data_IF_806728610253
#
_entry.id   IF_806728610253
#
_cell.length_a   1.000
_cell.length_b   1.000
_cell.length_c   1.000
_cell.angle_alpha   90.00
_cell.angle_beta   90.00
_cell.angle_gamma   90.00
#
_symmetry.space_group_name_H-M   'P 1'
#
loop_
_entity.id
_entity.type
_entity.pdbx_description
1 polymer ?
#
# COMPACT_ATOMS: atom_id res chain seq x y z
N UNK A 1 11.29 -7.26 -10.10
CA UNK A 1 12.06 -8.80 -10.05
C UNK A 1 12.89 -8.87 -11.02
N UNK A 2 13.44 -10.12 -11.29
CA UNK A 2 14.99 -10.19 -12.33
C UNK A 2 14.51 -9.46 -13.94
N UNK A 3 15.35 -10.37 -14.80
CA UNK A 3 15.29 -9.88 -16.15
C UNK A 3 13.72 -10.96 -16.54
N UNK A 4 13.29 -10.02 -17.38
CA UNK A 4 11.92 -10.80 -18.18
C UNK A 4 12.49 -10.51 -20.14
N UNK A 5 11.49 -11.93 -20.77
CA UNK A 5 12.07 -12.21 -22.23
C UNK A 5 11.53 -10.82 -22.57
N UNK A 6 12.04 -10.87 -23.87
CA UNK A 6 11.61 -10.08 -25.04
C UNK A 6 11.59 -10.66 -26.48
N UNK A 7 9.94 -11.37 -26.77
CA UNK A 7 10.09 -11.99 -28.11
C UNK A 7 8.95 -11.12 -29.23
N UNK A 8 9.77 -11.28 -30.35
CA UNK A 8 8.79 -10.38 -31.22
C UNK A 8 8.70 -8.76 -30.99
N UNK A 9 9.57 -8.19 -30.44
CA UNK A 9 10.10 -7.03 -29.67
C UNK A 9 9.25 -6.43 -28.54
N UNK A 10 8.19 -7.26 -28.02
CA UNK A 10 7.67 -7.24 -27.11
C UNK A 10 8.07 -8.25 -25.56
N UNK A 11 7.48 -7.38 -24.51
CA UNK A 11 7.81 -8.74 -23.45
C UNK A 11 6.94 -9.39 -22.94
N UNK A 12 7.60 -10.40 -22.26
CA UNK A 12 6.49 -11.54 -22.16
C UNK A 12 6.79 -11.52 -20.88
N UNK A 13 5.63 -11.80 -20.35
CA UNK A 13 4.91 -11.74 -18.65
C UNK A 13 5.55 -13.10 -17.98
N UNK A 14 6.50 -12.65 -17.08
CA UNK A 14 7.01 -13.76 -16.55
C UNK A 14 6.82 -14.82 -15.25
N UNK A 15 5.78 -14.66 -15.56
CA UNK A 15 4.28 -15.54 -14.71
C UNK A 15 3.70 -16.49 -15.79
N UNK A 16 3.93 -15.98 -16.80
CA UNK A 16 3.22 -17.51 -17.81
C UNK A 16 2.30 -16.47 -18.87
N UNK A 17 1.21 -17.35 -19.30
CA UNK A 17 0.19 -16.60 -20.53
C UNK A 17 -0.60 -16.33 -19.63
N UNK A 18 -1.48 -15.14 -19.79
CA UNK A 18 -2.64 -14.67 -19.31
C UNK A 18 -3.79 -14.99 -20.50
N UNK A 19 -3.63 -15.42 -21.78
CA UNK A 19 -4.19 -15.29 -22.79
C UNK A 19 -4.78 -14.23 -23.34
N UNK A 20 -4.62 -13.03 -22.77
CA UNK A 20 -4.50 -11.46 -23.35
C UNK A 20 -2.94 -10.83 -24.10
N UNK A 21 -2.94 -10.52 -25.37
CA UNK A 21 -2.17 -9.85 -25.50
C UNK A 21 -1.71 -8.02 -25.81
N UNK A 22 -0.49 -7.28 -25.49
CA UNK A 22 -1.17 -5.79 -25.95
C UNK A 22 -0.43 -5.45 -24.43
N UNK A 23 -0.81 -4.39 -24.02
CA UNK A 23 -1.02 -3.35 -23.03
C UNK A 23 -2.55 -3.74 -21.71
N UNK A 24 -3.25 -3.87 -22.70
CA UNK A 24 -4.54 -3.47 -21.56
C UNK A 24 -5.04 -2.60 -21.27
N UNK A 25 -5.13 -2.07 -19.85
CA UNK A 25 -5.63 -1.15 -19.46
C UNK A 25 -3.83 -0.76 -18.54
N UNK A 26 -2.68 -1.12 -18.53
CA UNK A 26 -1.65 -0.73 -18.42
C UNK A 26 -0.58 0.47 -19.48
N UNK A 27 -0.16 1.35 -18.74
CA UNK A 27 0.59 2.11 -19.69
C UNK A 27 2.12 2.13 -19.96
N UNK A 28 2.88 0.70 -19.78
CA UNK A 28 3.91 0.52 -20.04
C UNK A 28 4.24 -1.03 -20.82
N UNK A 29 4.88 -1.04 -21.35
CA UNK A 29 5.11 -2.68 -21.32
C UNK A 29 6.22 -3.33 -20.51
N UNK A 30 5.80 -4.41 -20.46
CA UNK A 30 6.67 -5.01 -19.37
C UNK A 30 6.00 -4.54 -17.93
N UNK A 31 6.86 -4.21 -16.72
CA UNK A 31 6.16 -3.91 -15.69
C UNK A 31 6.10 -2.24 -15.33
N UNK A 32 4.99 -2.19 -15.09
CA UNK A 32 4.16 -1.17 -14.06
C UNK A 32 4.14 -1.42 -12.86
N UNK A 33 4.96 -0.25 -12.54
CA UNK A 33 5.57 -0.29 -10.91
C UNK A 33 4.55 0.69 -10.25
N UNK A 34 4.36 0.22 -9.04
CA UNK A 34 3.50 0.55 -8.10
C UNK A 34 4.35 0.77 -6.72
N UNK A 35 4.41 1.71 -5.68
CA UNK A 35 4.58 1.39 -4.07
C UNK A 35 3.33 1.50 -3.27
N UNK A 36 3.61 0.31 -1.99
CA UNK A 36 2.04 0.61 -1.35
C UNK A 36 1.99 0.50 0.03
N UNK A 37 2.43 1.58 1.34
CA UNK A 37 2.66 1.77 2.34
C UNK A 37 1.94 1.16 3.09
N UNK A 38 2.15 0.13 3.35
CA UNK A 38 1.61 -0.56 4.44
C UNK A 38 1.70 0.21 6.26
N UNK A 39 1.43 1.30 6.43
CA UNK A 39 1.07 2.04 7.53
C UNK A 39 0.48 1.19 8.77
N UNK A 40 1.02 0.80 9.79
CA UNK A 40 0.12 0.11 10.76
C UNK A 40 0.58 0.46 12.13
N UNK A 41 -0.15 -0.12 13.15
CA UNK A 41 0.27 0.19 14.59
C UNK A 41 -0.30 -0.85 15.40
N UNK A 42 -0.47 -0.79 16.64
CA UNK A 42 -1.22 -2.05 17.46
C UNK A 42 -2.28 -0.87 18.11
N UNK A 43 -3.21 -2.28 17.97
CA UNK A 43 -4.54 -2.05 18.67
C UNK A 43 -4.59 -1.52 20.42
N UNK A 44 -5.10 -0.54 20.41
CA UNK A 44 -4.70 -0.02 22.24
C UNK A 44 -6.64 -0.13 22.65
N UNK A 45 -6.88 -0.49 23.85
CA UNK A 45 -8.01 -0.41 24.51
C UNK A 45 -7.73 1.07 25.29
N UNK A 46 -9.04 1.53 25.97
CA UNK A 46 -9.38 2.41 26.47
C UNK A 46 -8.33 2.93 27.62
N UNK A 47 -7.44 2.06 27.99
CA UNK A 47 -6.17 2.22 29.40
C UNK A 47 -4.96 2.69 28.43
N UNK A 48 -4.94 2.70 27.10
CA UNK A 48 -3.66 2.60 26.49
C UNK A 48 -3.03 0.88 26.21
N UNK A 49 -3.38 0.29 26.98
CA UNK A 49 -3.22 -1.16 26.61
C UNK A 49 -2.90 -2.02 25.22
N UNK A 50 -2.00 -2.62 24.68
CA UNK A 50 -2.20 -3.18 23.36
C UNK A 50 -2.92 -4.73 23.80
N UNK A 51 -3.93 -4.53 22.74
CA UNK A 51 -5.21 -5.12 22.77
C UNK A 51 -4.25 -6.76 21.87
N UNK A 52 -4.83 -7.96 22.60
CA UNK A 52 -4.00 -9.29 22.38
C UNK A 52 -5.56 -10.07 21.82
N UNK A 53 -4.99 -10.87 21.07
CA UNK A 53 -5.93 -12.14 20.67
C UNK A 53 -4.54 -13.42 20.30
N UNK A 54 -5.54 -14.59 21.31
CA UNK A 54 -4.45 -15.75 21.61
C UNK A 54 -2.57 -15.54 21.94
N UNK A 55 -2.70 -14.76 22.48
CA UNK A 55 -1.27 -14.16 22.85
C UNK A 55 -0.77 -13.53 22.32
N UNK A 56 -1.03 -12.76 21.14
CA UNK A 56 -0.41 -12.22 20.22
C UNK A 56 -1.04 -10.47 19.93
N UNK A 57 -0.47 -9.57 19.94
CA UNK A 57 -1.13 -8.36 19.68
C UNK A 57 -1.29 -8.06 18.49
N UNK A 58 -3.04 -7.37 18.52
CA UNK A 58 -3.59 -6.90 17.59
C UNK A 58 -3.39 -5.58 16.77
N UNK A 59 -3.09 -5.98 15.19
CA UNK A 59 -2.46 -4.76 14.25
C UNK A 59 -3.79 -3.97 13.74
N UNK A 60 -3.42 -3.32 13.35
CA UNK A 60 -4.42 -1.97 12.91
C UNK A 60 -3.36 -1.54 11.93
N UNK A 61 -4.57 -1.25 10.39
CA UNK A 61 -3.74 -0.61 9.34
C UNK A 61 -4.34 0.46 8.61
N UNK A 62 -3.91 1.34 8.00
CA UNK A 62 -4.68 2.54 7.07
C UNK A 62 -4.92 1.75 5.76
N UNK A 63 -6.70 2.05 6.20
CA UNK A 63 -6.75 1.41 4.86
C UNK A 63 -7.78 2.27 3.88
N UNK A 64 -7.80 2.38 2.36
CA UNK A 64 -8.81 3.26 1.84
C UNK A 64 -9.89 2.65 1.43
N UNK A 65 -10.84 3.07 1.18
CA UNK A 65 -12.34 2.65 0.03
C UNK A 65 -11.92 3.27 -1.22
N UNK A 66 -11.50 2.18 -1.99
CA UNK A 66 -11.65 2.74 -3.11
C UNK A 66 -13.19 3.34 -3.95
N UNK A 67 -13.10 4.52 -4.64
CA UNK A 67 -14.40 5.42 -5.37
C UNK A 67 -14.54 4.53 -6.52
N UNK A 68 -13.70 3.60 -7.30
CA UNK A 68 -14.29 2.98 -8.54
C UNK A 68 -14.72 1.72 -8.03
N UNK A 69 -14.27 1.03 -7.29
CA UNK A 69 -14.75 -0.50 -6.76
C UNK A 69 -15.24 -0.77 -5.53
N UNK A 70 -15.73 0.33 -4.74
CA UNK A 70 -16.03 0.54 -3.25
C UNK A 70 -15.37 -1.21 -2.41
N UNK A 71 -14.28 -1.57 -3.16
CA UNK A 71 -13.12 -2.32 -2.39
C UNK A 71 -11.95 -1.36 -1.67
N UNK A 72 -11.69 -2.52 -0.36
CA UNK A 72 -10.95 -1.83 0.58
C UNK A 72 -9.60 -1.85 0.04
N UNK A 73 -8.58 -1.18 0.22
CA UNK A 73 -7.15 -1.30 0.32
C UNK A 73 -6.15 -0.53 0.72
N UNK A 74 -5.18 -0.93 0.29
CA UNK A 74 -3.80 -0.31 1.17
C UNK A 74 -4.00 0.95 0.04
N UNK A 75 -3.18 2.45 0.86
CA UNK A 75 -3.38 3.24 0.42
C UNK A 75 -2.19 3.77 -0.43
N UNK A 76 -1.78 2.87 -2.12
CA UNK A 76 -0.68 3.06 -2.81
C UNK A 76 -1.31 3.30 -4.13
N UNK A 77 -0.04 3.49 -4.49
CA UNK A 77 -0.41 4.10 -6.35
C UNK A 77 0.70 4.19 -7.31
N UNK A 78 0.96 4.82 -8.36
CA UNK A 78 1.66 3.95 -9.45
C UNK A 78 2.67 4.62 -8.93
N UNK A 79 4.01 4.05 -9.77
CA UNK A 79 5.62 4.99 -9.64
C UNK A 79 5.09 5.80 -11.12
N UNK A 80 5.78 7.09 -10.51
CA UNK A 80 6.07 7.72 -11.92
C UNK A 80 7.26 7.65 -12.59
N UNK A 81 7.17 8.55 -13.67
CA UNK A 81 8.34 8.38 -14.40
C UNK A 81 9.43 9.78 -14.02
N UNK A 82 10.78 8.68 -13.44
CA UNK A 82 11.56 10.08 -12.51
C UNK A 82 11.49 10.09 -11.34
N UNK A 83 9.99 9.24 -10.34
CA UNK A 83 10.07 9.07 -9.18
C UNK A 83 10.50 8.04 -8.37
N UNK A 84 11.42 8.03 -7.26
CA UNK A 84 11.67 7.10 -6.22
C UNK A 84 10.20 6.79 -5.98
N UNK A 85 11.27 5.05 -5.58
CA UNK A 85 9.58 4.50 -4.63
C UNK A 85 9.46 5.12 -3.27
N UNK A 86 10.18 5.62 -2.93
CA UNK A 86 10.14 6.39 -1.40
C UNK A 86 9.48 7.52 -0.94
N UNK A 87 9.65 8.38 -2.71
CA UNK A 87 8.83 9.67 -2.81
C UNK A 87 7.11 9.31 -3.15
N UNK A 88 6.88 8.37 -4.20
CA UNK A 88 5.51 7.60 -3.94
C UNK A 88 5.20 6.72 -3.20
N UNK A 89 5.94 6.40 -2.29
CA UNK A 89 4.98 6.00 -1.00
C UNK A 89 4.55 7.05 -0.43
N UNK A 90 5.44 8.23 0.28
CA UNK A 90 4.91 9.42 0.61
C UNK A 90 4.16 10.39 0.29
N UNK A 91 4.12 10.34 -0.87
CA UNK A 91 3.03 10.68 -1.91
C UNK A 91 1.28 10.08 -1.74
N UNK A 92 1.29 8.97 -2.23
CA UNK A 92 0.15 7.98 -2.10
C UNK A 92 -0.53 8.37 -0.65
N UNK A 93 0.32 7.90 0.58
CA UNK A 93 -0.02 7.87 1.70
C UNK A 93 -0.70 9.35 1.39
N UNK A 94 -0.44 10.76 1.86
CA UNK A 94 -0.67 12.20 1.91
C UNK A 94 -1.51 12.41 1.21
N UNK A 95 -1.95 12.15 0.12
CA UNK A 95 -2.76 11.79 -1.43
C UNK A 95 -4.15 11.49 -1.17
N UNK A 96 -4.06 9.52 -0.60
CA UNK A 96 -4.95 9.29 -0.36
C UNK A 96 -5.73 8.94 1.13
N UNK A 97 -4.86 8.70 2.07
CA UNK A 97 -5.19 8.76 3.41
C UNK A 97 -5.15 9.92 4.35
N UNK A 98 -4.59 11.19 3.78
CA UNK A 98 -4.67 12.52 4.34
C UNK A 98 -4.93 13.96 3.29
N UNK A 99 -5.55 13.25 2.17
CA UNK A 99 -6.52 14.68 1.86
C UNK A 99 -5.26 15.66 1.13
N UNK A 100 -3.75 15.32 1.51
CA UNK A 100 -2.98 16.77 0.86
C UNK A 100 -3.22 17.41 -0.20
N UNK A 101 -3.90 16.94 -1.26
CA UNK A 101 -3.93 17.58 -2.41
C UNK A 101 -5.25 19.11 -2.23
N UNK A 102 -6.12 18.64 -1.11
CA UNK A 102 -7.32 19.88 -1.30
C UNK A 102 -6.94 20.74 0.77
N UNK A 103 -5.73 20.41 1.04
CA UNK A 103 -5.16 20.84 1.93
C UNK A 103 -4.60 22.31 1.96
N UNK A 104 -4.81 23.18 2.52
CA UNK A 104 -4.04 24.50 2.76
C UNK A 104 -2.10 23.96 2.31
N UNK A 105 -1.77 25.51 2.01
CA UNK A 105 -0.02 24.85 1.87
C UNK A 105 0.25 24.77 3.43
N UNK A 106 0.17 25.05 4.31
CA UNK A 106 0.24 25.41 6.12
C UNK A 106 0.22 23.71 6.44
N UNK A 107 -1.26 23.49 5.88
CA UNK A 107 -1.63 21.99 6.65
C UNK A 107 -0.88 20.79 5.35
N UNK A 108 -0.46 21.03 4.09
CA UNK A 108 0.61 20.32 3.41
C UNK A 108 1.86 20.34 4.13
N UNK A 109 2.26 21.46 4.30
CA UNK A 109 3.90 21.60 4.64
C UNK A 109 3.54 20.38 5.91
N UNK A 110 2.56 20.66 7.30
CA UNK A 110 3.10 19.89 8.54
C UNK A 110 2.74 18.09 8.00
N UNK A 111 2.00 17.91 7.16
CA UNK A 111 1.75 16.48 6.69
C UNK A 111 2.76 15.74 6.00
N UNK A 112 3.71 16.95 5.11
CA UNK A 112 5.00 15.98 4.60
C UNK A 112 5.65 16.30 5.84
N UNK A 113 5.91 17.40 6.42
CA UNK A 113 6.94 16.91 8.02
C UNK A 113 6.60 15.63 8.47
N UNK A 114 5.33 15.49 9.37
CA UNK A 114 4.63 13.88 9.40
C UNK A 114 5.53 12.91 8.94
N UNK A 115 5.04 12.94 7.63
CA UNK A 115 5.30 11.49 6.54
C UNK A 115 6.45 11.25 6.57
N UNK A 116 7.39 12.28 6.11
CA UNK A 116 8.79 12.36 6.29
C UNK A 116 9.69 11.80 7.82
N UNK A 117 8.94 12.19 8.63
CA UNK A 117 9.46 11.72 9.83
C UNK A 117 8.62 10.28 10.27
N UNK A 118 7.68 9.67 10.01
CA UNK A 118 6.85 8.43 9.89
C UNK A 118 7.52 7.49 8.73
N UNK A 119 8.27 8.07 7.75
CA UNK A 119 8.08 7.06 6.78
C UNK A 119 9.98 7.15 6.64
N UNK A 120 10.72 7.82 7.15
CA UNK A 120 12.25 7.47 7.65
C UNK A 120 13.09 6.21 7.47
N UNK A 121 12.12 5.70 8.38
CA UNK A 121 12.68 3.88 8.36
C UNK A 121 11.25 2.91 8.60
N UNK A 122 11.75 2.14 7.22
CA UNK A 122 10.25 1.40 6.75
C UNK A 122 11.19 -0.10 6.63
N UNK A 123 10.52 -0.88 7.05
CA UNK A 123 10.68 -2.60 6.86
C UNK A 123 10.06 -2.77 5.30
N UNK A 124 10.89 -2.88 4.27
CA UNK A 124 10.31 -3.55 3.41
C UNK A 124 10.08 -4.99 3.16
N UNK A 125 8.84 -5.60 2.91
CA UNK A 125 7.98 -6.58 3.25
C UNK A 125 8.47 -7.17 1.38
N UNK A 126 7.86 -6.23 0.45
CA UNK A 126 7.76 -7.48 -0.92
C UNK A 126 8.31 -6.02 -2.05
N UNK A 127 9.00 -7.17 -3.13
CA UNK A 127 9.44 -6.31 -4.10
C UNK A 127 9.43 -7.42 -5.42
N UNK A 128 8.28 -7.14 -6.37
CA UNK A 128 7.87 -7.73 -7.65
C UNK A 128 6.60 -8.26 -8.21
N UNK A 129 6.19 -8.90 -8.74
CA UNK A 129 5.12 -9.59 -9.30
C UNK A 129 3.48 -8.99 -8.68
N UNK A 130 3.06 -8.77 -9.12
CA UNK A 130 1.74 -8.65 -8.43
C UNK A 130 0.42 -9.40 -9.28
N UNK A 131 -0.17 -10.48 -8.67
CA UNK A 131 -1.61 -10.92 -9.53
C UNK A 131 -3.06 -9.89 -9.36
N UNK A 132 -2.81 -9.07 -10.37
CA UNK A 132 -3.63 -8.62 -10.87
C UNK A 132 -3.95 -8.35 -12.21
N UNK A 133 -5.59 -8.22 -12.28
CA UNK A 133 -6.55 -8.86 -13.24
C UNK A 133 -6.19 -7.54 -14.70
N UNK A 134 -5.63 -6.56 -14.04
CA UNK A 134 -5.23 -5.79 -15.66
C UNK A 134 -3.95 -6.53 -16.09
N UNK A 135 -3.58 -7.82 -15.60
CA UNK A 135 -1.56 -7.92 -16.07
C UNK A 135 -2.29 -8.69 -17.77
N UNK A 136 -1.33 -8.78 -18.64
CA UNK A 136 -1.33 -8.98 -19.92
C UNK A 136 0.05 -10.07 -19.97
N UNK A 137 0.10 -10.32 -21.00
CA UNK A 137 1.22 -11.23 -22.13
C UNK A 137 1.93 -10.48 -21.99
N UNK A 138 1.85 -9.47 -22.09
CA UNK A 138 2.89 -8.17 -22.14
C UNK A 138 3.13 -6.79 -21.19
N UNK A 139 2.46 -6.88 -20.46
CA UNK A 139 2.30 -5.88 -19.43
C UNK A 139 1.78 -6.51 -18.35
N UNK A 140 2.33 -6.36 -17.08
CA UNK A 140 2.11 -6.86 -15.61
C UNK A 140 2.33 -5.47 -14.48
N UNK A 141 1.30 -5.70 -13.50
CA UNK A 141 1.98 -5.01 -11.98
C UNK A 141 3.12 -5.34 -11.47
N UNK A 142 4.09 -4.65 -10.97
CA UNK A 142 4.68 -4.94 -10.00
C UNK A 142 4.99 -3.97 -8.88
N UNK A 143 4.87 -4.25 -7.67
CA UNK A 143 4.78 -3.24 -6.52
C UNK A 143 6.19 -3.15 -5.44
N UNK A 144 6.58 -2.65 -4.46
CA UNK A 144 7.53 -2.85 -3.64
C UNK A 144 6.42 -2.22 -2.34
N UNK A 145 6.39 -2.92 -1.55
CA UNK A 145 5.99 -3.05 -0.34
C UNK A 145 6.43 -3.07 0.80
N UNK A 146 6.51 -1.28 1.48
CA UNK A 146 7.45 -1.04 2.95
C UNK A 146 6.08 -0.97 4.54
N UNK A 147 6.39 -1.52 5.10
CA UNK A 147 5.56 -1.61 6.32
C UNK A 147 5.88 -0.25 7.12
N UNK A 148 5.54 0.74 7.51
CA UNK A 148 5.69 1.93 8.32
C UNK A 148 4.92 1.51 10.16
N UNK A 149 5.39 1.35 10.63
CA UNK A 149 5.00 0.61 12.37
C UNK A 149 5.18 1.75 13.09
N UNK A 150 4.33 2.24 13.69
CA UNK A 150 4.23 2.70 15.03
C UNK A 150 3.78 1.66 16.31
N UNK A 151 5.14 1.26 16.85
CA UNK A 151 5.45 0.62 18.28
C UNK A 151 4.29 1.21 19.37
N UNK A 152 4.67 2.23 19.76
CA UNK A 152 4.55 3.56 20.51
C UNK A 152 2.66 3.82 20.38
N UNK A 153 2.20 3.88 19.37
CA UNK A 153 0.76 4.63 19.15
C UNK A 153 1.05 6.16 19.22
N UNK A 154 1.86 6.91 19.53
CA UNK A 154 1.77 8.12 19.49
C UNK A 154 2.30 8.92 17.66
N UNK A 155 2.91 8.25 17.30
CA UNK A 155 3.73 8.48 15.88
C UNK A 155 2.37 8.72 14.88
N UNK A 156 1.73 7.78 14.81
CA UNK A 156 0.33 8.28 13.61
C UNK A 156 -0.85 8.91 14.62
N UNK A 157 -1.00 9.20 15.70
CA UNK A 157 -2.02 9.59 16.64
C UNK A 157 -2.31 10.87 16.70
N UNK A 158 -1.58 11.92 15.73
CA UNK A 158 -1.62 13.37 15.57
C UNK A 158 -2.40 13.14 14.05
N UNK A 159 -2.19 12.32 13.37
CA UNK A 159 -3.14 12.21 11.99
C UNK A 159 -4.19 12.45 12.04
N UNK A 160 -5.03 13.20 11.58
CA UNK A 160 -6.31 12.98 10.97
C UNK A 160 -6.58 12.24 9.69
N UNK A 161 -7.13 11.54 9.63
CA UNK A 161 -7.26 10.71 8.44
C UNK A 161 -8.42 11.12 7.48
N UNK A 162 -7.93 11.58 6.48
CA UNK A 162 -9.36 11.92 5.56
C UNK A 162 -9.08 11.65 4.09
N UNK A 163 -9.64 10.77 3.80
CA UNK A 163 -10.53 10.36 2.35
C UNK A 163 -9.67 11.35 1.14
N UNK A 164 -8.76 11.33 0.26
CA UNK A 164 -8.34 11.89 -0.81
C UNK A 164 -9.57 11.64 -1.89
N UNK A 165 -9.40 12.29 -2.76
CA UNK A 165 -10.32 12.63 -4.16
C UNK A 165 -10.46 11.19 -4.84
N UNK A 166 -9.14 10.48 -4.84
CA UNK A 166 -10.05 8.78 -5.07
C UNK A 166 -10.38 8.04 -4.37
N UNK A 167 -10.49 8.32 -3.15
CA UNK A 167 -11.22 7.32 -2.28
C UNK A 167 -12.50 7.63 -1.47
N UNK A 168 -13.35 6.96 -1.13
CA UNK A 168 -14.63 7.06 -0.65
C UNK A 168 -14.63 6.80 0.41
N UNK A 169 -13.42 6.67 1.52
CA UNK A 169 -13.46 6.09 2.75
C UNK A 169 -11.85 6.20 3.09
N UNK A 170 -11.38 6.58 4.50
CA UNK A 170 -10.23 6.15 5.01
C UNK A 170 -10.75 5.38 6.74
N UNK A 171 -9.58 4.81 7.00
CA UNK A 171 -9.93 3.92 8.26
C UNK A 171 -8.37 3.31 8.62
N UNK A 172 -8.61 3.33 10.11
CA UNK A 172 -7.99 2.23 10.49
C UNK A 172 -8.81 1.22 10.82
N UNK A 173 -8.26 0.40 10.31
CA UNK A 173 -8.55 -1.36 10.24
C UNK A 173 -8.27 -2.16 11.12
N UNK A 174 -8.88 -2.60 11.61
CA UNK A 174 -7.88 -4.11 12.73
C UNK A 174 -7.98 -5.27 12.00
N UNK A 175 -6.49 -5.96 11.26
CA UNK A 175 -5.95 -7.02 10.62
C UNK A 175 -6.94 -8.34 11.22
N UNK A 176 -7.20 -8.60 10.26
CA UNK A 176 -7.75 -10.40 10.40
C UNK A 176 -7.71 -11.22 9.33
N UNK A 177 -8.26 -12.44 9.01
CA UNK A 177 -7.60 -13.74 8.37
C UNK A 177 -9.19 -13.17 7.16
N UNK A 178 -10.26 -13.00 7.57
CA UNK A 178 -11.77 -12.77 6.86
C UNK A 178 -11.55 -11.35 6.12
N UNK A 179 -10.22 -10.57 6.27
CA UNK A 179 -10.51 -9.39 5.74
C UNK A 179 -10.47 -9.44 3.64
N UNK A 180 -10.96 -8.68 3.23
CA UNK A 180 -11.25 -8.82 1.35
C UNK A 180 -10.69 -7.78 1.26
N UNK A 181 -9.76 -7.62 0.37
CA UNK A 181 -8.94 -6.52 -0.06
C UNK A 181 -8.89 -6.52 -1.18
N UNK A 182 -8.90 -5.56 -2.11
CA UNK A 182 -8.15 -5.11 -3.63
C UNK A 182 -7.27 -6.41 -3.84
N UNK A 183 -7.34 -6.81 -4.95
CA UNK A 183 -6.00 -7.48 -5.70
C UNK A 183 -5.29 -8.45 -4.41
N UNK A 184 -3.93 -8.09 -4.50
CA UNK A 184 -3.40 -9.01 -3.57
C UNK A 184 -2.44 -7.79 -2.17
N UNK A 185 -3.49 -7.45 -2.19
CA UNK A 185 -3.42 -7.05 -0.44
C UNK A 185 -3.62 -7.57 0.44
N UNK A 186 -4.41 -8.53 0.39
CA UNK A 186 -4.51 -9.43 1.84
C UNK A 186 -3.44 -9.90 2.17
N UNK A 187 -2.53 -10.51 0.78
CA UNK A 187 -1.52 -11.07 1.24
C UNK A 187 0.02 -10.22 1.64
N UNK A 188 -0.16 -8.56 1.14
CA UNK A 188 0.59 -7.88 1.76
C UNK A 188 0.26 -7.77 3.37
N UNK A 189 -1.12 -7.77 3.80
CA UNK A 189 -1.32 -7.14 5.30
C UNK A 189 -0.57 -8.19 6.35
N UNK A 190 -0.89 -9.58 5.77
CA UNK A 190 -0.54 -10.85 6.14
C UNK A 190 1.27 -10.30 6.13
N UNK A 191 1.98 -10.23 5.39
CA UNK A 191 3.68 -10.08 5.25
C UNK A 191 3.89 -9.52 6.72
N UNK A 192 2.85 -8.13 7.10
CA UNK A 192 2.67 -7.14 7.71
C UNK A 192 2.80 -7.97 9.08
N UNK A 193 1.46 -8.67 8.97
CA UNK A 193 1.05 -9.25 10.75
C UNK A 193 2.51 -10.60 11.01
N UNK A 194 3.31 -11.11 9.53
CA UNK A 194 4.21 -12.37 10.44
C UNK A 194 5.11 -11.15 10.65
N UNK A 195 5.63 -10.37 9.96
CA UNK A 195 6.92 -9.29 10.44
C UNK A 195 6.71 -9.06 11.95
N UNK A 196 5.66 -8.70 12.42
CA UNK A 196 4.96 -7.89 13.38
C UNK A 196 5.04 -8.86 14.61
N UNK A 197 5.05 -10.29 14.24
CA UNK A 197 4.29 -11.39 15.15
C UNK A 197 2.95 -10.95 15.77
N UNK A 198 1.86 -10.40 14.97
CA UNK A 198 1.19 -9.60 15.42
C UNK A 198 -0.09 -11.22 15.27
N UNK A 199 -1.28 -11.05 15.63
CA UNK A 199 -2.55 -11.77 15.34
C UNK A 199 -3.19 -12.06 14.16
N UNK A 200 -3.60 -13.01 13.05
CA UNK A 200 -3.84 -13.22 12.05
C UNK A 200 -5.77 -13.54 12.37
#
# INVERSE_FOLDING_TARGET
MGTYQIMDKVPRNPVGRTGMIGRGLLGRWGPNHAADPVVTRWKRDGSGARVEREGKPVLEFVAVRRGDTGAWAIPGGMVEAGDTVSATLKKEFGEEALNSLEATDEEKRKIEEHINHLFKSGDKLYAGYVDDPRNTDNAWMETVVFNFHDDSGEGFSKLNLVAGDDAAAVAWTEVHSGLSLYASHSHFVRLAVEHRKAAW
#
